data_IF_289858891535
#
_entry.id   IF_289858891535
#
_cell.length_a   1.000
_cell.length_b   1.000
_cell.length_c   1.000
_cell.angle_alpha   90.00
_cell.angle_beta   90.00
_cell.angle_gamma   90.00
#
_symmetry.space_group_name_H-M   'P 1'
#
loop_
_entity.id
_entity.type
_entity.pdbx_description
1 polymer ?
#
# COMPACT_ATOMS: atom_id res chain seq x y z
N UNK A 1 5.86 -16.52 -8.07
CA UNK A 1 5.86 -15.74 -6.76
C UNK A 1 4.63 -16.51 -5.64
N UNK A 2 4.74 -16.40 -4.20
CA UNK A 2 4.37 -16.60 -3.22
C UNK A 2 3.21 -15.77 -2.44
N UNK A 3 3.90 -14.55 -2.23
CA UNK A 3 2.53 -13.46 -2.05
C UNK A 3 2.54 -12.31 -2.94
N UNK A 4 1.37 -11.75 -3.10
CA UNK A 4 1.37 -10.08 -3.65
C UNK A 4 0.78 -9.33 -2.92
N UNK A 5 0.97 -8.04 -2.30
CA UNK A 5 0.18 -7.42 -1.87
C UNK A 5 -0.26 -6.15 -2.92
N UNK A 6 -2.10 -5.99 -3.00
CA UNK A 6 -2.09 -4.94 -4.14
C UNK A 6 -2.48 -4.24 -4.15
N UNK A 7 -2.01 -2.79 -4.34
CA UNK A 7 -2.48 -1.51 -3.84
C UNK A 7 -2.88 -0.65 -5.10
N UNK A 8 -3.21 -1.29 -6.07
CA UNK A 8 -3.28 -0.76 -7.61
C UNK A 8 -4.66 -1.34 -8.09
N UNK A 9 -5.32 -2.41 -7.83
CA UNK A 9 -6.29 -3.10 -8.48
C UNK A 9 -7.03 -3.04 -9.59
N UNK A 10 -8.11 -3.56 -10.26
CA UNK A 10 -8.34 -3.74 -11.55
C UNK A 10 -7.61 -4.61 -12.14
N UNK A 11 -7.46 -4.26 -13.42
CA UNK A 11 -6.29 -5.31 -14.43
C UNK A 11 -4.67 -5.49 -13.98
N UNK A 12 -4.53 -4.92 -12.26
CA UNK A 12 -2.75 -5.08 -12.50
C UNK A 12 -3.21 -6.44 -11.15
N UNK A 13 -4.41 -6.19 -10.50
CA UNK A 13 -4.87 -7.32 -9.37
C UNK A 13 -4.84 -8.46 -10.31
N UNK A 14 -5.87 -8.39 -11.48
CA UNK A 14 -5.72 -9.68 -12.66
C UNK A 14 -4.25 -10.09 -13.26
N UNK A 15 -3.85 -9.44 -13.61
CA UNK A 15 -2.01 -9.92 -13.99
C UNK A 15 -1.43 -10.55 -12.48
N UNK A 16 -1.59 -9.33 -11.67
CA UNK A 16 -0.57 -10.20 -10.57
C UNK A 16 -0.94 -11.39 -9.86
N UNK A 17 -1.98 -12.03 -10.28
CA UNK A 17 -2.81 -13.27 -9.80
C UNK A 17 -1.92 -14.12 -10.89
N UNK A 18 -1.95 -14.39 -11.70
CA UNK A 18 -1.43 -15.32 -12.37
C UNK A 18 0.30 -15.20 -12.70
N UNK A 19 0.83 -14.52 -11.80
CA UNK A 19 2.01 -14.37 -11.49
C UNK A 19 2.64 -15.40 -10.28
N UNK A 20 1.43 -15.49 -9.24
CA UNK A 20 1.50 -16.35 -8.38
C UNK A 20 1.90 -17.70 -8.40
N UNK A 21 2.43 -17.90 -7.34
CA UNK A 21 2.56 -19.89 -7.84
C UNK A 21 1.22 -20.50 -7.55
N UNK A 22 0.95 -22.06 -7.65
CA UNK A 22 -0.17 -22.43 -6.91
C UNK A 22 0.06 -22.52 -5.04
N UNK A 23 -1.00 -22.16 -4.69
CA UNK A 23 -1.70 -21.89 -3.17
C UNK A 23 -0.66 -20.64 -2.68
N UNK A 24 -0.35 -19.71 -3.34
CA UNK A 24 0.18 -18.37 -3.22
C UNK A 24 -0.88 -17.35 -2.46
N UNK A 25 -0.22 -16.45 -2.02
CA UNK A 25 -1.44 -15.21 -1.74
C UNK A 25 -1.80 -13.90 -2.33
N UNK A 26 -2.88 -13.66 -2.42
CA UNK A 26 -2.93 -11.87 -2.89
C UNK A 26 -3.47 -11.60 -1.47
N UNK A 27 -3.25 -9.98 -1.47
CA UNK A 27 -3.90 -9.71 0.06
C UNK A 27 -4.08 -8.15 -1.03
N UNK A 28 -5.15 -7.65 -1.32
CA UNK A 28 -5.70 -6.56 -1.89
C UNK A 28 -5.93 -5.24 -0.68
N UNK A 29 -5.84 -4.23 -0.80
CA UNK A 29 -5.80 -3.15 0.23
C UNK A 29 -6.73 -1.98 -0.59
N UNK A 30 -7.22 -2.57 -2.11
CA UNK A 30 -8.10 -1.25 -3.08
C UNK A 30 -9.44 -1.67 -2.78
N UNK A 31 -9.88 -2.93 -3.03
CA UNK A 31 -10.92 -3.57 -3.53
C UNK A 31 -11.26 -5.05 -2.78
N UNK A 32 -12.20 -5.94 -2.51
CA UNK A 32 -12.30 -7.12 -2.56
C UNK A 32 -11.90 -8.04 -4.15
N UNK A 33 -11.06 -8.85 -3.59
CA UNK A 33 -10.82 -9.34 -5.24
C UNK A 33 -11.78 -10.50 -5.42
N UNK A 34 -11.39 -10.71 -6.74
CA UNK A 34 -12.85 -12.00 -7.12
C UNK A 34 -11.82 -13.42 -6.88
N UNK A 35 -12.88 -14.09 -5.91
CA UNK A 35 -12.98 -15.03 -5.84
C UNK A 35 -13.04 -16.33 -6.19
N UNK A 36 -13.49 -16.39 -7.33
CA UNK A 36 -14.00 -17.48 -8.78
C UNK A 36 -12.05 -17.00 -9.47
N UNK A 37 -11.78 -15.98 -9.56
CA UNK A 37 -10.91 -15.68 -9.96
C UNK A 37 -9.36 -16.46 -9.61
N UNK A 38 -9.49 -16.04 -8.62
CA UNK A 38 -8.13 -16.55 -7.30
C UNK A 38 -8.11 -18.11 -7.16
N UNK A 39 -9.36 -18.68 -7.07
CA UNK A 39 -9.84 -20.17 -7.55
C UNK A 39 -9.20 -20.76 -8.54
N UNK A 40 -9.70 -20.22 -9.91
CA UNK A 40 -8.76 -20.67 -11.37
C UNK A 40 -7.55 -20.66 -11.42
N UNK A 41 -6.83 -19.81 -10.75
CA UNK A 41 -5.50 -19.41 -10.21
C UNK A 41 -5.18 -20.74 -9.66
N UNK A 42 -6.06 -21.23 -8.51
CA UNK A 42 -5.19 -21.76 -7.48
C UNK A 42 -4.76 -21.22 -6.23
N UNK A 43 -5.03 -20.03 -6.07
CA UNK A 43 -4.35 -18.77 -5.24
C UNK A 43 -5.29 -18.73 -4.26
N UNK A 44 -4.69 -18.45 -3.25
CA UNK A 44 -6.02 -17.62 -1.90
C UNK A 44 -5.47 -15.71 -2.02
N UNK A 45 -7.40 -15.69 -2.03
CA UNK A 45 -7.01 -13.94 -2.58
C UNK A 45 -8.05 -13.31 -1.54
N UNK A 46 -7.49 -12.39 -0.28
CA UNK A 46 -7.99 -11.61 0.98
C UNK A 46 -8.40 -10.63 0.71
N UNK A 47 -8.86 -9.99 0.93
CA UNK A 47 -8.95 -8.15 1.39
C UNK A 47 -8.60 -7.92 2.92
N UNK A 48 -7.79 -7.22 2.89
CA UNK A 48 -7.59 -6.11 4.10
C UNK A 48 -8.29 -4.88 4.36
N UNK A 49 -9.76 -5.54 5.34
CA UNK A 49 -9.80 -4.29 6.01
C UNK A 49 -9.68 -4.36 7.70
N UNK A 50 -8.31 -4.77 7.94
CA UNK A 50 -7.88 -4.19 9.32
C UNK A 50 -6.91 -3.36 9.75
N UNK A 51 -7.14 -2.52 10.23
CA UNK A 51 -5.78 -1.20 10.74
C UNK A 51 -4.99 -1.66 11.72
N UNK A 52 -3.49 -1.16 11.54
CA UNK A 52 -3.00 -2.33 12.61
C UNK A 52 -3.32 -1.44 14.03
N UNK A 53 -2.82 -2.24 14.80
CA UNK A 53 -3.18 -2.30 16.62
C UNK A 53 -2.20 -1.36 16.96
N UNK A 54 -2.48 -0.84 18.22
CA UNK A 54 -1.45 0.10 18.75
C UNK A 54 0.38 -1.24 18.90
N UNK A 55 -0.16 -2.33 19.34
CA UNK A 55 0.95 -2.71 19.21
C UNK A 55 2.27 -3.35 17.85
N UNK A 56 1.38 -3.18 16.58
CA UNK A 56 1.78 -3.26 15.34
C UNK A 56 2.47 -2.19 14.81
N UNK A 57 1.62 -0.60 15.37
CA UNK A 57 2.25 0.25 15.09
C UNK A 57 3.59 0.67 15.82
N UNK A 58 3.96 0.22 17.34
CA UNK A 58 4.84 0.35 18.42
C UNK A 58 6.12 -0.61 17.15
N UNK A 59 5.48 -1.35 16.75
CA UNK A 59 6.69 -2.50 16.01
C UNK A 59 7.52 -1.80 15.08
N UNK A 60 6.13 -1.57 14.37
CA UNK A 60 6.84 -0.37 13.01
C UNK A 60 7.42 1.12 13.48
N UNK A 61 7.11 1.65 14.72
CA UNK A 61 7.95 2.44 14.98
C UNK A 61 9.64 2.48 15.37
N UNK A 62 9.58 1.13 16.13
CA UNK A 62 10.73 0.96 16.55
C UNK A 62 11.81 0.69 15.26
N UNK A 63 11.29 0.01 14.15
CA UNK A 63 11.85 -0.46 13.23
C UNK A 63 12.73 0.76 11.86
N UNK A 64 11.35 1.62 12.80
CA UNK A 64 11.92 3.07 11.82
C UNK A 64 13.04 3.48 12.93
N UNK A 65 12.80 3.65 13.63
CA UNK A 65 13.82 4.00 14.80
C UNK A 65 15.16 3.44 14.94
N UNK A 66 15.50 1.88 14.61
CA UNK A 66 16.73 1.79 14.15
C UNK A 66 17.08 1.62 12.60
N UNK A 67 16.26 2.56 11.74
CA UNK A 67 16.76 2.43 10.66
C UNK A 67 16.50 1.18 9.69
N UNK A 68 15.65 -0.08 10.22
CA UNK A 68 15.75 -0.91 9.21
C UNK A 68 14.58 -0.91 8.10
N UNK A 69 13.59 0.38 8.49
CA UNK A 69 12.22 0.78 8.00
C UNK A 69 12.56 1.98 7.49
N UNK A 70 13.31 2.54 6.39
CA UNK A 70 12.81 4.04 5.79
C UNK A 70 11.37 4.57 4.98
N UNK A 71 10.86 5.69 5.64
CA UNK A 71 9.84 6.27 4.72
C UNK A 71 10.72 7.27 4.03
N UNK A 72 10.56 7.23 2.50
CA UNK A 72 10.89 7.93 1.87
C UNK A 72 9.78 9.12 1.78
N UNK A 73 10.42 10.67 2.05
CA UNK A 73 9.74 11.66 1.44
C UNK A 73 9.81 12.18 -0.05
N UNK A 74 8.89 12.48 -0.30
CA UNK A 74 8.54 12.86 -1.93
C UNK A 74 9.03 14.48 -1.73
N UNK A 75 8.00 15.39 -1.01
CA UNK A 75 7.78 16.65 -1.03
C UNK A 75 7.29 17.16 0.46
N UNK A 76 7.44 18.16 1.20
CA UNK A 76 6.66 18.85 2.27
C UNK A 76 6.09 20.41 1.76
N UNK A 77 5.07 20.31 2.53
CA UNK A 77 4.89 21.56 1.85
C UNK A 77 3.91 22.25 3.61
N UNK A 78 4.00 23.60 3.20
CA UNK A 78 3.37 24.51 4.43
C UNK A 78 1.78 23.92 4.05
N UNK A 79 1.37 23.56 5.40
CA UNK A 79 -0.51 23.76 5.57
C UNK A 79 -1.43 24.50 4.79
N UNK A 80 -1.19 25.52 4.66
CA UNK A 80 -1.48 26.82 3.61
C UNK A 80 -1.71 26.30 2.35
N UNK A 81 -0.50 25.40 1.92
CA UNK A 81 -0.18 24.72 0.22
C UNK A 81 -0.89 23.50 0.52
N UNK A 82 -2.23 23.12 1.22
CA UNK A 82 -2.79 21.82 0.84
C UNK A 82 -3.03 21.75 -0.80
N UNK A 83 -3.54 22.58 -1.37
CA UNK A 83 -4.10 22.42 -3.02
C UNK A 83 -2.65 22.13 -3.57
N UNK A 84 -1.24 22.80 -3.02
CA UNK A 84 -0.51 21.95 -4.31
C UNK A 84 -0.44 20.40 -3.74
N UNK A 85 0.10 20.47 -2.88
CA UNK A 85 -0.01 18.96 -1.74
C UNK A 85 -0.78 18.02 -2.86
N UNK A 86 -2.32 18.11 -2.92
CA UNK A 86 -3.39 17.25 -3.59
C UNK A 86 -2.19 17.26 -5.23
N UNK A 87 -2.36 18.50 -5.67
CA UNK A 87 -2.21 18.01 -7.15
C UNK A 87 -1.45 17.31 -7.42
N UNK A 88 -0.08 17.77 -6.63
CA UNK A 88 0.79 16.47 -6.58
C UNK A 88 0.35 15.04 -6.47
N UNK A 89 -0.60 15.17 -5.30
CA UNK A 89 -0.74 13.40 -5.07
C UNK A 89 -1.33 13.25 -6.10
N UNK A 90 -2.30 13.77 -6.90
CA UNK A 90 -2.80 12.95 -8.55
C UNK A 90 -2.22 12.94 -9.32
N UNK A 91 -0.93 13.83 -9.48
CA UNK A 91 -0.15 13.14 -10.51
C UNK A 91 0.12 12.08 -10.74
N UNK A 92 -0.31 11.20 -10.20
CA UNK A 92 0.26 9.43 -10.00
C UNK A 92 1.38 9.04 -10.28
N UNK A 93 2.63 9.46 -10.15
CA UNK A 93 3.86 9.83 -10.38
C UNK A 93 5.10 9.91 -9.32
N UNK A 94 4.27 9.43 -7.68
CA UNK A 94 5.29 10.51 -6.68
C UNK A 94 5.93 9.13 -6.57
N UNK A 95 6.83 9.62 -5.61
CA UNK A 95 7.47 8.80 -5.02
C UNK A 95 8.04 8.84 -3.92
N UNK A 96 7.59 8.03 -2.86
CA UNK A 96 7.27 8.46 -1.25
C UNK A 96 6.12 9.16 -0.65
N UNK A 97 6.34 9.97 0.69
CA UNK A 97 5.16 10.24 0.45
C UNK A 97 5.23 11.94 1.28
N UNK A 98 4.06 12.52 0.41
CA UNK A 98 3.97 14.03 0.70
C UNK A 98 3.23 14.48 2.10
N UNK A 99 3.97 15.60 3.26
CA UNK A 99 3.78 15.82 4.35
C UNK A 99 3.71 17.44 3.85
N UNK A 100 2.42 17.45 4.96
CA UNK A 100 2.03 18.65 5.38
C UNK A 100 2.68 19.17 6.38
N UNK A 101 3.49 20.63 6.76
CA UNK A 101 4.48 21.05 7.81
C UNK A 101 3.26 22.21 8.60
N UNK A 102 2.95 22.19 9.85
CA UNK A 102 1.93 22.86 10.53
C UNK A 102 3.31 23.60 11.37
N UNK A 103 3.28 25.01 11.16
CA UNK A 103 4.29 25.37 11.58
C UNK A 103 3.53 26.07 13.24
N UNK A 104 4.14 26.07 14.29
CA UNK A 104 3.90 26.58 15.09
C UNK A 104 4.02 27.95 15.97
#
# INVERSE_FOLDING_TARGET
>A
MDLVVDTVGGDTETRSMAVLKQGGILVALTQPPSQENAQKHGITAKFNTKFPTYADLQTIAQLMADGTIQAEIDSIFPLSQTNKALEKSESKHGRGRILLRIDS
#
